data_IF_906459987432
#
_entry.id   IF_906459987432
#
_cell.length_a   1.000
_cell.length_b   1.000
_cell.length_c   1.000
_cell.angle_alpha   90.00
_cell.angle_beta   90.00
_cell.angle_gamma   90.00
#
_symmetry.space_group_name_H-M   'P 1'
#
loop_
_entity.id
_entity.type
_entity.pdbx_description
1 polymer ?
#
# COMPACT_ATOMS: atom_id res chain seq x y z
N UNK A 1 -13.37 0.66 4.79
CA UNK A 1 -13.58 0.54 3.73
C UNK A 1 -15.41 1.34 3.71
N UNK A 2 -15.93 1.49 4.43
CA UNK A 2 -17.23 2.01 4.75
C UNK A 2 -17.23 3.03 4.55
N UNK A 3 -16.35 3.89 4.60
CA UNK A 3 -15.81 5.06 4.87
C UNK A 3 -15.45 5.65 2.91
N UNK A 4 -14.41 4.64 2.48
CA UNK A 4 -13.77 4.52 1.06
C UNK A 4 -15.14 5.09 0.31
N UNK A 5 -16.28 3.74 0.51
CA UNK A 5 -17.31 3.34 -0.32
C UNK A 5 -18.22 4.76 -0.31
N UNK A 6 -18.76 5.01 0.68
CA UNK A 6 -19.33 6.20 1.04
C UNK A 6 -18.47 7.44 0.49
N UNK A 7 -17.35 7.87 0.20
CA UNK A 7 -17.11 9.01 -0.60
C UNK A 7 -16.96 8.74 -2.07
N UNK A 8 -16.77 7.46 -2.40
CA UNK A 8 -16.66 7.34 -3.88
C UNK A 8 -18.41 7.28 -4.75
N UNK A 9 -19.35 7.25 -4.10
CA UNK A 9 -20.61 7.20 -4.09
C UNK A 9 -20.84 8.57 -4.06
N UNK A 10 -19.98 9.33 -3.44
CA UNK A 10 -20.91 10.81 -3.42
C UNK A 10 -19.68 11.69 -4.20
N UNK A 11 -19.04 11.17 -5.21
CA UNK A 11 -17.93 12.24 -6.01
C UNK A 11 -18.84 13.53 -6.61
N UNK A 12 -18.24 14.39 -6.73
CA UNK A 12 -19.25 15.37 -7.53
C UNK A 12 -18.72 15.09 -9.24
N UNK A 13 -19.88 15.55 -9.81
CA UNK A 13 -20.04 15.03 -11.28
C UNK A 13 -18.96 15.66 -12.11
N UNK A 14 -17.96 14.73 -12.58
CA UNK A 14 -17.03 15.37 -13.38
C UNK A 14 -15.63 15.23 -12.47
N UNK A 15 -15.65 14.63 -11.17
CA UNK A 15 -14.35 14.80 -10.48
C UNK A 15 -14.45 12.71 -10.70
N UNK A 16 -12.95 12.51 -10.78
CA UNK A 16 -12.51 10.98 -10.97
C UNK A 16 -12.08 10.60 -9.80
N UNK A 17 -12.01 9.33 -9.28
CA UNK A 17 -10.73 8.87 -8.24
C UNK A 17 -10.04 7.48 -9.15
N UNK A 18 -8.99 7.64 -8.38
CA UNK A 18 -8.54 6.36 -8.44
C UNK A 18 -8.22 5.56 -7.20
N UNK A 19 -8.17 4.35 -7.24
CA UNK A 19 -8.10 3.83 -5.89
C UNK A 19 -7.34 2.35 -5.75
N UNK A 20 -5.36 2.52 -4.97
CA UNK A 20 -4.68 1.50 -4.94
C UNK A 20 -5.03 0.86 -3.98
N UNK A 21 -5.60 -0.23 -4.04
CA UNK A 21 -5.44 -1.08 -3.33
C UNK A 21 -4.50 -2.52 -2.65
N UNK A 22 -4.08 -2.93 -1.80
CA UNK A 22 -3.31 -3.82 -1.24
C UNK A 22 -3.14 -5.49 -2.29
N UNK A 23 -4.82 -5.84 -2.75
CA UNK A 23 -4.79 -7.15 -3.00
C UNK A 23 -5.96 -7.08 -4.42
N UNK A 24 -5.24 -8.31 -5.15
CA UNK A 24 -6.83 -8.84 -6.15
C UNK A 24 -8.13 -8.90 -5.48
N UNK A 25 -8.63 -9.40 -4.18
CA UNK A 25 -9.55 -9.98 -3.74
C UNK A 25 -10.56 -8.42 -3.52
N UNK A 26 -9.55 -7.53 -2.96
CA UNK A 26 -9.98 -6.19 -3.18
C UNK A 26 -10.88 -5.68 -4.11
N UNK A 27 -10.53 -5.54 -5.03
CA UNK A 27 -11.04 -5.31 -6.47
C UNK A 27 -12.55 -6.26 -6.40
N UNK A 28 -12.46 -7.39 -5.97
CA UNK A 28 -13.58 -7.88 -6.15
C UNK A 28 -14.49 -8.26 -5.51
N UNK A 29 -14.20 -7.33 -4.31
CA UNK A 29 -15.31 -6.90 -2.84
C UNK A 29 -15.86 -5.24 -4.11
N UNK A 30 -14.90 -4.58 -4.71
CA UNK A 30 -15.46 -3.56 -4.65
C UNK A 30 -16.08 -3.77 -6.06
N UNK A 31 -16.16 -4.36 -6.79
CA UNK A 31 -16.94 -4.90 -8.33
C UNK A 31 -18.45 -5.32 -7.90
N UNK A 32 -18.51 -5.99 -6.81
CA UNK A 32 -19.76 -5.95 -6.19
C UNK A 32 -20.52 -5.18 -6.06
N UNK A 33 -19.79 -3.84 -5.37
CA UNK A 33 -20.50 -2.67 -4.86
C UNK A 33 -20.88 -2.11 -5.99
N UNK A 34 -19.87 -1.52 -6.77
CA UNK A 34 -19.67 -0.52 -8.46
C UNK A 34 -19.82 -1.34 -9.26
N UNK A 35 -19.76 -2.38 -9.29
CA UNK A 35 -20.14 -3.19 -10.68
C UNK A 35 -19.58 -2.63 -12.32
N UNK A 36 -20.31 -2.13 -13.52
CA UNK A 36 -19.73 -1.17 -14.49
C UNK A 36 -19.29 -0.27 -14.48
N UNK A 37 -19.93 0.67 -13.31
CA UNK A 37 -19.82 1.97 -12.99
C UNK A 37 -18.42 2.42 -12.56
N UNK A 38 -17.33 1.55 -12.64
CA UNK A 38 -16.01 1.63 -12.06
C UNK A 38 -15.11 0.84 -13.47
N UNK A 39 -13.92 0.87 -13.22
CA UNK A 39 -13.10 0.08 -13.97
C UNK A 39 -12.16 -0.45 -12.49
N UNK A 40 -12.03 -2.19 -13.53
CA UNK A 40 -10.75 -2.76 -12.40
C UNK A 40 -9.32 -3.21 -13.22
N UNK A 41 -8.54 -3.00 -12.22
CA UNK A 41 -6.92 -3.57 -12.76
C UNK A 41 -6.08 -3.89 -11.81
N UNK A 42 -5.31 -5.31 -12.85
CA UNK A 42 -4.55 -5.94 -11.62
C UNK A 42 -3.53 -6.21 -12.60
N UNK A 43 -2.26 -7.12 -12.07
CA UNK A 43 -0.74 -7.69 -12.69
C UNK A 43 -2.01 -8.94 -13.71
N UNK A 44 -1.25 -8.57 -14.60
CA UNK A 44 -1.27 -9.82 -16.08
C UNK A 44 -0.61 -11.04 -15.24
N UNK A 45 0.41 -10.74 -13.86
CA UNK A 45 0.70 -12.31 -13.38
C UNK A 45 -0.13 -12.30 -12.14
N UNK A 46 -1.05 -12.11 -12.25
CA UNK A 46 -1.84 -12.28 -11.60
C UNK A 46 -3.28 -13.48 -11.41
N UNK A 47 -1.99 -14.82 -11.36
CA UNK A 47 -2.99 -15.65 -12.18
C UNK A 47 -4.79 -15.93 -11.72
N UNK A 48 -5.43 -15.42 -9.99
CA UNK A 48 -6.40 -15.81 -10.20
C UNK A 48 -7.38 -14.95 -10.74
N UNK A 49 -6.88 -13.33 -11.33
CA UNK A 49 -7.34 -12.11 -11.04
C UNK A 49 -7.34 -11.74 -13.33
N UNK A 50 -5.99 -11.80 -13.65
CA UNK A 50 -5.56 -11.85 -14.60
C UNK A 50 -6.68 -11.93 -15.76
N UNK A 51 -7.59 -12.72 -15.57
CA UNK A 51 -8.66 -12.88 -17.00
C UNK A 51 -9.54 -12.31 -16.86
N UNK A 52 -9.78 -11.51 -15.69
CA UNK A 52 -10.90 -10.75 -15.84
C UNK A 52 -10.47 -9.12 -15.38
N UNK A 53 -9.19 -8.53 -14.74
CA UNK A 53 -8.81 -7.21 -14.93
C UNK A 53 -7.66 -6.80 -15.53
N UNK A 54 -6.88 -7.47 -16.18
CA UNK A 54 -5.68 -7.55 -16.69
C UNK A 54 -5.79 -6.60 -18.14
N UNK A 55 -6.96 -6.27 -18.61
CA UNK A 55 -6.56 -5.38 -19.66
C UNK A 55 -6.87 -3.99 -19.18
N UNK A 56 -6.05 -3.53 -19.64
CA UNK A 56 -5.67 -1.82 -19.10
C UNK A 56 -6.65 -1.10 -20.17
N UNK A 57 -6.71 -1.44 -21.47
CA UNK A 57 -7.16 -0.58 -22.31
C UNK A 57 -9.07 -0.09 -21.81
N UNK A 58 -9.37 -1.25 -21.28
CA UNK A 58 -10.84 -0.63 -20.71
C UNK A 58 -10.75 0.18 -19.36
N UNK A 59 -9.69 0.69 -19.39
CA UNK A 59 -9.68 1.19 -17.45
C UNK A 59 -8.80 2.88 -17.99
N UNK A 60 -7.73 2.94 -19.09
CA UNK A 60 -7.25 4.17 -19.46
C UNK A 60 -7.07 4.21 -20.92
N UNK A 61 -6.99 4.87 -21.47
CA UNK A 61 -6.65 5.33 -23.20
C UNK A 61 -5.94 6.64 -23.08
N UNK A 62 -4.88 6.54 -23.77
CA UNK A 62 -4.29 8.14 -24.39
C UNK A 62 -3.81 8.88 -22.57
N UNK A 63 -3.38 7.78 -21.91
CA UNK A 63 -3.54 8.40 -20.37
C UNK A 63 -4.52 9.31 -19.57
N UNK A 64 -6.07 9.17 -20.02
CA UNK A 64 -7.00 9.38 -19.69
C UNK A 64 -7.80 8.41 -19.12
N UNK A 65 -8.37 8.12 -17.68
CA UNK A 65 -9.07 7.65 -17.42
C UNK A 65 -10.61 7.43 -17.88
N UNK A 66 -10.84 5.82 -18.21
CA UNK A 66 -12.35 5.78 -19.02
C UNK A 66 -13.60 5.88 -17.72
N UNK A 67 -13.56 5.63 -16.74
CA UNK A 67 -14.60 5.38 -15.81
C UNK A 67 -14.36 6.28 -14.64
N UNK A 68 -15.66 6.77 -14.14
CA UNK A 68 -14.97 7.84 -12.65
C UNK A 68 -14.41 7.22 -11.37
N UNK A 69 -14.12 5.97 -11.23
CA UNK A 69 -13.78 5.31 -10.60
C UNK A 69 -13.00 4.28 -11.16
N UNK A 70 -11.71 4.37 -10.59
CA UNK A 70 -10.88 2.97 -11.20
C UNK A 70 -10.19 2.73 -9.68
N UNK A 71 -10.62 1.25 -9.66
CA UNK A 71 -9.85 0.71 -8.66
C UNK A 71 -8.53 -0.30 -9.36
N UNK A 72 -7.50 -0.37 -8.22
CA UNK A 72 -6.70 -0.94 -9.16
C UNK A 72 -5.53 -1.79 -8.03
N UNK A 73 -4.58 -2.28 -8.40
CA UNK A 73 -3.02 -3.08 -6.92
C UNK A 73 -2.07 -1.94 -7.37
N UNK A 74 -0.88 -2.44 -6.56
CA UNK A 74 0.59 -1.93 -7.28
C UNK A 74 1.09 -2.37 -8.78
N UNK A 75 0.26 -3.04 -9.26
CA UNK A 75 0.40 -3.73 -10.82
C UNK A 75 0.63 -2.02 -11.69
N UNK A 76 -0.10 -1.10 -11.19
CA UNK A 76 -0.50 0.29 -11.81
C UNK A 76 0.80 1.09 -11.47
N UNK A 77 1.08 0.56 -10.80
CA UNK A 77 2.36 1.71 -9.95
C UNK A 77 3.56 1.24 -10.93
N UNK A 78 3.64 0.60 -11.91
CA UNK A 78 4.58 0.62 -12.61
C UNK A 78 4.28 1.36 -14.06
N UNK A 79 4.99 2.04 -15.29
CA UNK A 79 4.96 1.94 -16.29
C UNK A 79 3.60 2.84 -17.22
N UNK A 80 2.55 3.53 -16.06
CA UNK A 80 1.57 4.06 -16.75
C UNK A 80 1.55 5.29 -16.01
N UNK A 81 1.41 6.38 -17.02
CA UNK A 81 1.11 7.60 -16.59
C UNK A 81 -0.40 8.06 -16.69
N UNK A 82 -1.31 8.91 -15.60
CA UNK A 82 -2.19 9.58 -15.93
C UNK A 82 -2.29 11.20 -16.41
N UNK A 83 -2.55 11.59 -17.17
CA UNK A 83 -2.83 12.75 -17.49
C UNK A 83 -4.24 13.19 -17.58
N UNK A 84 -4.83 13.04 -16.81
CA UNK A 84 -6.25 13.25 -16.49
C UNK A 84 -6.52 14.06 -15.58
N UNK A 85 -7.14 15.03 -15.80
CA UNK A 85 -7.49 16.81 -15.00
C UNK A 85 -8.76 16.04 -14.15
N UNK A 86 -9.34 15.29 -14.63
CA UNK A 86 -10.46 15.31 -13.85
C UNK A 86 -10.41 14.20 -12.85
N UNK A 87 -9.14 13.69 -12.67
CA UNK A 87 -8.76 12.56 -11.81
C UNK A 87 -8.46 13.54 -10.27
N UNK A 88 -9.62 14.00 -9.30
CA UNK A 88 -8.94 14.83 -8.28
C UNK A 88 -8.90 14.12 -7.18
N UNK A 89 -9.11 12.79 -6.80
CA UNK A 89 -9.03 11.48 -5.38
C UNK A 89 -8.05 10.86 -6.05
N UNK A 90 -6.87 10.40 -4.98
CA UNK A 90 -6.03 9.42 -4.82
C UNK A 90 -6.44 8.85 -3.52
N UNK A 91 -7.08 7.38 -3.68
CA UNK A 91 -7.47 6.98 -2.43
C UNK A 91 -6.22 5.66 -2.26
N UNK A 92 -5.39 5.55 -0.99
CA UNK A 92 -4.33 4.53 -1.26
C UNK A 92 -4.43 3.56 0.24
N UNK A 93 -4.84 2.43 0.24
CA UNK A 93 -5.04 1.36 1.02
C UNK A 93 -3.92 0.30 0.81
N UNK A 94 -2.98 1.07 0.65
CA UNK A 94 -1.65 0.15 0.33
C UNK A 94 -1.01 0.57 1.99
N UNK A 95 0.14 0.31 2.57
CA UNK A 95 0.88 0.64 3.63
C UNK A 95 2.43 0.61 3.80
N UNK A 96 2.99 -0.01 2.88
CA UNK A 96 4.28 -0.01 1.93
C UNK A 96 4.75 1.78 1.23
N UNK A 97 5.11 2.44 2.00
CA UNK A 97 5.65 3.89 1.75
C UNK A 97 6.16 3.94 0.23
N UNK A 98 7.19 3.03 -0.23
CA UNK A 98 7.19 3.13 -1.42
C UNK A 98 6.42 2.95 -2.50
N UNK A 99 5.72 1.66 -2.21
CA UNK A 99 4.38 1.37 -3.28
C UNK A 99 3.23 2.33 -2.98
N UNK A 100 3.10 3.38 -2.05
CA UNK A 100 2.24 4.56 -2.28
C UNK A 100 3.01 5.83 -2.74
N UNK A 101 4.36 5.90 -2.96
CA UNK A 101 5.23 7.17 -3.57
C UNK A 101 4.91 6.48 -5.00
N UNK A 102 5.19 5.24 -5.67
CA UNK A 102 5.32 4.64 -6.80
C UNK A 102 3.60 5.50 -7.32
N UNK A 103 2.16 4.54 -6.64
CA UNK A 103 0.91 5.21 -6.92
C UNK A 103 0.79 6.48 -7.15
N UNK A 104 0.79 7.14 -6.29
CA UNK A 104 0.85 8.78 -6.52
C UNK A 104 1.75 9.27 -7.92
N UNK A 105 2.84 8.81 -8.01
CA UNK A 105 3.54 9.18 -9.39
C UNK A 105 2.66 8.85 -10.26
N UNK A 106 1.54 8.19 -10.68
CA UNK A 106 1.11 7.81 -11.58
C UNK A 106 -0.15 9.16 -12.07
N UNK A 107 -0.74 10.00 -11.07
CA UNK A 107 -0.95 11.01 -11.53
C UNK A 107 -0.15 12.27 -11.85
N UNK A 108 -0.08 12.02 -13.37
CA UNK A 108 1.43 13.18 -13.34
C UNK A 108 0.15 14.81 -13.75
N UNK A 109 0.53 15.78 -13.21
CA UNK A 109 0.17 17.10 -12.85
C UNK A 109 0.31 18.05 -14.00
N UNK A 110 -0.79 18.31 -14.74
CA UNK A 110 -0.27 18.85 -16.01
C UNK A 110 -0.04 20.28 -16.34
N UNK A 111 -0.14 20.92 -14.78
CA UNK A 111 0.30 22.10 -14.62
C UNK A 111 -0.03 22.43 -12.67
N UNK A 112 0.40 23.49 -12.36
CA UNK A 112 0.34 24.15 -11.06
C UNK A 112 -1.06 24.06 -10.26
N UNK A 113 -2.29 24.01 -11.52
CA UNK A 113 -3.57 24.16 -10.71
C UNK A 113 -4.03 22.87 -10.61
N UNK A 114 -3.30 21.56 -11.71
CA UNK A 114 -3.67 20.39 -10.92
C UNK A 114 -3.32 19.73 -10.30
N UNK A 115 -4.49 20.19 -9.15
CA UNK A 115 -4.16 19.49 -7.86
C UNK A 115 -5.00 18.34 -7.65
N UNK A 116 -4.75 17.16 -6.61
CA UNK A 116 -5.63 16.23 -6.11
C UNK A 116 -5.54 15.64 -5.10
N UNK A 117 -6.63 15.82 -4.40
CA UNK A 117 -6.89 15.10 -2.55
C UNK A 117 -6.46 14.29 -2.35
N UNK A 118 -5.48 13.38 -1.59
CA UNK A 118 -5.17 12.52 -1.72
C UNK A 118 -5.50 11.63 0.18
N UNK A 119 -6.30 10.44 0.18
CA UNK A 119 -7.56 9.99 1.11
C UNK A 119 -6.00 8.46 1.66
N UNK A 120 -5.47 8.72 2.56
CA UNK A 120 -5.02 7.38 3.13
C UNK A 120 -5.55 6.43 4.31
N UNK A 121 -5.73 5.31 4.31
CA UNK A 121 -6.39 4.39 5.65
C UNK A 121 -5.69 4.65 6.33
N UNK A 122 -6.15 4.46 7.28
CA UNK A 122 -6.16 4.71 8.68
C UNK A 122 -5.92 3.18 9.60
N UNK A 123 -4.73 2.59 9.69
CA UNK A 123 -4.70 1.02 9.81
C UNK A 123 -4.87 1.17 11.45
N UNK A 124 -5.85 0.36 11.92
CA UNK A 124 -5.59 -0.13 13.57
C UNK A 124 -4.45 -0.89 14.10
N UNK A 125 -4.47 -0.36 15.69
CA UNK A 125 -3.13 -0.96 16.26
C UNK A 125 -3.05 -2.56 16.01
N UNK A 126 -4.47 -2.96 16.14
CA UNK A 126 -4.69 -4.78 15.61
C UNK A 126 -4.10 -4.88 14.54
N UNK A 127 -3.60 -4.43 13.27
CA UNK A 127 -3.38 -4.42 12.07
C UNK A 127 -1.91 -4.65 12.03
N UNK A 128 -1.40 -3.28 12.69
CA UNK A 128 -0.09 -3.53 13.62
C UNK A 128 0.57 -4.28 14.06
N UNK A 129 -0.16 -4.67 15.36
CA UNK A 129 0.46 -5.59 16.12
C UNK A 129 -0.62 -6.61 16.38
N UNK A 130 -1.47 -7.21 15.54
CA UNK A 130 -2.25 -8.37 15.86
C UNK A 130 -1.39 -9.59 15.28
N UNK A 131 -2.01 -11.03 16.15
CA UNK A 131 -0.85 -12.14 15.70
C UNK A 131 -1.10 -12.21 14.20
N UNK A 132 -2.04 -11.99 13.60
CA UNK A 132 -1.99 -11.96 11.69
C UNK A 132 -1.85 -10.91 11.07
N UNK A 133 -0.99 -9.66 12.15
CA UNK A 133 -1.14 -8.43 10.78
C UNK A 133 -0.16 -8.72 10.01
N UNK A 134 -0.66 -7.85 9.09
CA UNK A 134 0.29 -7.87 7.58
C UNK A 134 2.05 -7.17 7.40
N UNK A 135 2.05 -6.34 8.53
CA UNK A 135 3.44 -6.32 8.78
C UNK A 135 4.31 -7.16 9.36
N UNK A 136 3.55 -7.48 10.61
CA UNK A 136 4.35 -9.37 11.01
C UNK A 136 4.77 -10.31 9.87
N UNK A 137 3.65 -10.52 8.95
CA UNK A 137 4.29 -11.15 7.81
C UNK A 137 5.32 -10.73 7.14
N UNK A 138 5.06 -9.71 6.45
CA UNK A 138 6.23 -9.06 5.99
C UNK A 138 7.88 -9.20 6.41
N UNK A 139 7.68 -8.61 7.77
CA UNK A 139 8.96 -9.21 8.45
C UNK A 139 9.30 -10.56 8.33
N UNK A 140 8.68 -11.11 9.07
CA UNK A 140 8.87 -12.90 8.73
C UNK A 140 9.57 -12.94 6.98
N UNK A 141 8.99 -12.32 6.23
CA UNK A 141 9.20 -12.92 4.61
C UNK A 141 10.68 -11.82 4.75
N UNK A 142 11.10 -10.88 5.17
CA UNK A 142 12.03 -10.30 4.91
C UNK A 142 13.28 -10.94 5.38
N UNK A 143 12.92 -11.37 7.01
CA UNK A 143 14.18 -11.94 7.59
C UNK A 143 14.26 -13.40 7.10
N UNK A 144 13.27 -13.83 6.32
CA UNK A 144 13.63 -15.19 6.03
C UNK A 144 14.35 -14.98 4.41
N UNK A 145 14.33 -14.12 4.03
CA UNK A 145 15.28 -13.75 2.58
C UNK A 145 16.34 -13.35 3.07
N UNK A 146 16.96 -12.89 4.22
CA UNK A 146 18.52 -12.78 5.04
C UNK A 146 18.83 -13.76 5.56
N UNK A 147 18.16 -14.49 6.04
CA UNK A 147 18.70 -16.05 6.21
C UNK A 147 19.78 -16.59 5.66
N UNK A 148 19.68 -16.92 4.32
CA UNK A 148 20.62 -17.17 3.80
C UNK A 148 22.35 -16.58 3.77
N UNK A 149 21.84 -15.82 3.46
CA UNK A 149 23.16 -13.84 3.57
C UNK A 149 23.56 -14.24 4.78
N UNK A 150 22.73 -14.19 5.88
CA UNK A 150 23.47 -14.17 7.38
C UNK A 150 24.27 -15.44 7.81
N UNK A 151 23.63 -17.17 7.16
CA UNK A 151 24.56 -17.58 7.71
C UNK A 151 25.46 -17.47 6.55
N UNK A 152 25.97 -16.98 5.45
CA UNK A 152 27.12 -17.28 4.65
C UNK A 152 27.96 -16.51 5.27
N UNK A 153 27.40 -15.24 5.68
CA UNK A 153 28.63 -14.19 6.29
C UNK A 153 28.72 -14.32 7.82
N UNK A 154 28.15 -15.61 8.61
CA UNK A 154 28.52 -16.26 9.60
C UNK A 154 29.85 -17.08 9.84
N UNK A 155 30.56 -17.59 8.17
CA UNK A 155 31.51 -18.53 8.17
C UNK A 155 30.82 -19.67 7.85
N UNK A 156 31.77 -20.80 7.38
CA UNK A 156 32.01 -21.84 6.30
C UNK A 156 31.03 -22.69 7.00
N UNK A 157 31.34 -23.08 8.44
CA UNK A 157 30.56 -23.63 9.80
C UNK A 157 29.01 -23.61 9.84
N UNK A 158 28.77 -22.03 10.06
CA UNK A 158 27.21 -21.43 10.10
C UNK A 158 26.73 -22.07 8.59
N UNK A 159 26.74 -21.58 7.68
CA UNK A 159 26.84 -21.85 6.33
C UNK A 159 26.54 -23.12 6.10
N UNK A 160 27.51 -24.29 6.64
CA UNK A 160 27.51 -26.06 6.30
C UNK A 160 26.12 -26.02 7.24
N UNK A 161 25.81 -25.87 8.52
CA UNK A 161 24.43 -25.92 8.63
C UNK A 161 23.48 -25.79 8.34
N UNK A 162 23.24 -24.57 8.12
CA UNK A 162 22.07 -23.68 6.98
C UNK A 162 22.22 -25.02 5.51
N UNK A 163 22.64 -25.14 4.96
CA UNK A 163 22.46 -25.97 3.79
C UNK A 163 22.14 -27.12 4.42
N UNK A 164 22.40 -27.80 5.53
CA UNK A 164 21.90 -29.19 6.36
C UNK A 164 20.52 -29.40 6.71
N UNK A 165 20.13 -28.10 7.07
CA UNK A 165 19.19 -27.70 8.26
C UNK A 165 17.86 -27.76 7.59
N UNK A 166 17.28 -28.41 6.11
CA UNK A 166 16.10 -28.92 5.43
C UNK A 166 16.43 -29.76 4.45
N UNK A 167 15.56 -29.88 3.61
CA UNK A 167 15.81 -30.94 2.12
C UNK A 167 16.89 -29.62 1.26
N UNK A 168 17.54 -30.39 0.20
CA UNK A 168 18.22 -29.65 -0.55
C UNK A 168 17.90 -28.48 -1.44
N UNK A 169 16.55 -28.88 -1.76
CA UNK A 169 15.44 -28.32 -2.79
C UNK A 169 14.79 -27.66 -2.27
N UNK A 170 14.52 -27.82 -0.78
CA UNK A 170 13.97 -26.53 -0.12
C UNK A 170 14.98 -25.72 0.21
N UNK A 171 16.10 -25.76 0.55
CA UNK A 171 16.86 -24.82 0.79
C UNK A 171 17.43 -24.09 -0.49
N UNK A 172 18.08 -24.66 -1.77
CA UNK A 172 17.74 -24.05 -2.87
C UNK A 172 17.06 -23.04 -3.22
N UNK A 173 15.93 -23.18 -2.95
CA UNK A 173 14.55 -22.41 -3.31
C UNK A 173 14.34 -21.34 -2.18
N UNK A 174 15.01 -21.18 -1.23
CA UNK A 174 15.08 -20.29 -0.26
C UNK A 174 16.33 -19.05 -0.58
N UNK A 175 17.47 -20.29 -0.85
CA UNK A 175 18.71 -18.97 -1.03
C UNK A 175 18.17 -18.00 -3.09
N UNK A 176 17.47 -19.04 -3.83
CA UNK A 176 17.10 -18.20 -5.02
C UNK A 176 15.99 -17.30 -5.08
N UNK A 177 15.35 -17.03 -3.61
CA UNK A 177 14.33 -16.48 -3.05
C UNK A 177 15.03 -15.28 -2.82
N UNK A 178 16.29 -15.27 -1.85
CA UNK A 178 16.66 -14.90 -1.42
C UNK A 178 17.21 -13.35 -1.98
N UNK A 179 17.88 -13.35 -3.16
CA UNK A 179 18.37 -12.35 -3.82
C UNK A 179 19.42 -11.60 -3.22
N UNK A 180 19.65 -12.30 -2.08
CA UNK A 180 21.01 -11.54 -1.37
C UNK A 180 21.63 -12.50 -1.73
N UNK A 181 21.60 -13.87 -1.62
CA UNK A 181 22.93 -14.64 -1.57
C UNK A 181 22.79 -15.66 -2.76
N UNK A 182 23.23 -15.13 -4.03
CA UNK A 182 23.84 -15.84 -5.24
C UNK A 182 24.33 -16.93 -5.08
N UNK A 183 24.48 -17.67 -5.90
CA UNK A 183 25.14 -18.87 -6.06
C UNK A 183 25.53 -18.66 -7.62
N UNK A 184 27.21 -18.61 -8.36
CA UNK A 184 27.05 -18.89 -9.62
C UNK A 184 28.02 -19.86 -9.16
N UNK A 185 28.35 -21.07 -10.83
CA UNK A 185 28.26 -21.91 -10.60
C UNK A 185 30.24 -22.13 -11.03
N UNK A 186 31.05 -21.00 -11.38
CA UNK A 186 32.29 -20.73 -10.89
C UNK A 186 33.00 -20.44 -10.06
N UNK A 187 32.48 -19.31 -9.29
CA UNK A 187 32.95 -18.33 -8.35
C UNK A 187 32.16 -18.58 -6.91
N UNK A 188 31.02 -19.54 -6.69
CA UNK A 188 30.18 -20.09 -5.81
C UNK A 188 29.43 -19.20 -5.07
N UNK A 189 29.16 -19.37 -3.89
CA UNK A 189 28.28 -18.56 -3.27
C UNK A 189 29.10 -16.76 -3.00
N UNK A 190 27.91 -16.04 -3.15
CA UNK A 190 28.46 -14.56 -2.89
C UNK A 190 27.23 -13.48 -2.39
N UNK A 191 28.00 -12.83 -1.58
CA UNK A 191 26.42 -11.48 -1.37
C UNK A 191 26.82 -11.00 -2.69
N UNK A 192 24.76 -10.41 -2.75
CA UNK A 192 24.58 -9.23 -3.77
C UNK A 192 24.83 -8.40 -2.73
N UNK A 193 25.50 -7.11 -2.86
CA UNK A 193 25.00 -6.09 -1.83
C UNK A 193 23.85 -4.85 -1.84
N UNK A 194 23.48 -4.89 -3.18
CA UNK A 194 22.25 -3.88 -3.47
C UNK A 194 20.87 -5.15 -3.07
N UNK A 195 21.18 -6.07 -3.39
CA UNK A 195 19.63 -6.80 -2.15
C UNK A 195 19.96 -6.92 -0.57
N UNK A 196 21.40 -6.82 -0.30
CA UNK A 196 21.36 -6.99 0.90
C UNK A 196 20.78 -5.63 1.50
N UNK A 197 21.37 -4.52 1.10
CA UNK A 197 21.57 -2.99 1.11
C UNK A 197 19.84 -2.82 1.18
N UNK A 198 18.70 -3.18 0.04
CA UNK A 198 17.19 -3.30 0.05
C UNK A 198 16.55 -4.19 0.79
N UNK A 199 17.17 -5.23 1.63
CA UNK A 199 16.46 -5.78 2.65
C UNK A 199 16.83 -5.14 4.02
N UNK A 200 18.02 -4.58 4.01
CA UNK A 200 18.46 -3.60 5.29
C UNK A 200 17.45 -2.53 5.24
N UNK A 201 17.21 -1.91 4.50
CA UNK A 201 16.32 -0.54 4.49
C UNK A 201 15.13 -1.31 4.38
N UNK A 202 14.62 -1.69 3.96
CA UNK A 202 12.92 -2.51 4.37
C UNK A 202 12.98 -3.27 5.64
N UNK A 203 13.67 -3.50 6.16
CA UNK A 203 13.55 -4.06 7.34
C UNK A 203 13.58 -2.25 8.41
N UNK A 204 14.39 -1.67 7.95
CA UNK A 204 14.19 -0.45 9.07
C UNK A 204 13.25 0.50 8.48
N UNK A 205 13.35 0.73 7.69
CA UNK A 205 11.46 1.37 7.35
C UNK A 205 10.13 0.45 8.15
N UNK A 206 10.28 -1.33 7.40
CA UNK A 206 9.25 -1.42 8.46
C UNK A 206 9.38 -1.25 10.50
N UNK A 207 10.20 -1.41 10.71
CA UNK A 207 10.29 -1.51 12.32
C UNK A 207 10.43 0.49 12.49
N UNK A 208 10.39 1.62 11.71
CA UNK A 208 10.06 2.53 12.43
C UNK A 208 8.45 2.50 12.16
N UNK A 209 8.06 1.97 10.87
CA UNK A 209 6.48 2.31 10.55
C UNK A 209 5.92 1.16 12.25
N UNK A 210 6.31 0.32 12.61
CA UNK A 210 5.83 -0.16 13.23
C UNK A 210 6.08 0.39 15.03
N UNK A 211 7.43 1.08 14.95
CA UNK A 211 7.62 2.34 16.57
C UNK A 211 6.45 3.38 16.36
N UNK A 212 6.10 3.55 14.97
CA UNK A 212 5.32 4.85 14.92
C UNK A 212 4.02 4.65 15.52
N UNK A 213 3.27 5.98 16.41
CA UNK A 213 1.98 5.99 16.54
C UNK A 213 1.42 6.70 15.54
N UNK A 214 2.18 6.95 14.53
CA UNK A 214 1.27 8.01 13.19
C UNK A 214 2.04 7.37 12.17
N UNK A 215 1.13 6.91 11.21
CA UNK A 215 1.33 6.26 9.98
C UNK A 215 1.78 7.77 8.67
N UNK A 216 1.34 8.24 8.88
CA UNK A 216 0.92 9.39 8.04
C UNK A 216 2.98 10.19 8.39
N UNK A 217 2.70 10.10 9.53
CA UNK A 217 4.56 10.90 9.81
C UNK A 217 5.30 9.61 9.24
N UNK A 218 5.40 8.17 9.32
CA UNK A 218 6.24 7.77 9.05
C UNK A 218 6.22 7.52 7.32
N UNK A 219 5.02 7.79 7.09
CA UNK A 219 5.16 7.66 5.11
C UNK A 219 5.62 8.64 4.66
N UNK A 220 5.51 10.07 5.26
CA UNK A 220 6.44 11.58 5.06
C UNK A 220 7.85 11.19 5.22
N UNK A 221 8.31 10.64 6.15
CA UNK A 221 9.81 10.15 6.37
C UNK A 221 10.22 9.49 4.87
N UNK A 222 9.68 8.07 4.47
CA UNK A 222 10.20 7.36 3.39
C UNK A 222 9.75 8.10 2.41
N UNK A 223 8.71 8.52 1.89
CA UNK A 223 8.42 8.90 0.72
C UNK A 223 9.00 10.31 0.17
N UNK A 224 9.34 11.05 0.88
CA UNK A 224 10.38 11.94 0.25
C UNK A 224 9.54 13.36 -0.16
N UNK A 225 8.50 13.18 0.29
CA UNK A 225 7.73 13.73 -0.29
C UNK A 225 7.65 15.61 0.42
N UNK A 226 8.27 16.38 -0.05
CA UNK A 226 7.51 18.12 0.43
C UNK A 226 6.42 18.12 0.27
N UNK A 227 5.39 17.70 1.43
CA UNK A 227 4.46 18.18 1.61
C UNK A 227 3.99 19.38 2.20
N UNK A 228 4.03 20.18 1.44
CA UNK A 228 3.73 21.72 2.23
C UNK A 228 2.56 21.81 2.93
N UNK A 229 1.46 20.87 2.95
CA UNK A 229 0.45 21.00 3.58
C UNK A 229 0.35 19.55 4.77
N UNK A 230 -0.31 19.80 6.02
CA UNK A 230 -0.30 18.75 6.97
C UNK A 230 -0.96 17.69 6.25
N UNK A 231 -0.66 16.33 6.23
CA UNK A 231 -2.13 15.22 5.72
C UNK A 231 -2.82 15.08 6.91
N UNK A 232 -4.07 15.65 6.73
CA UNK A 232 -5.30 15.79 7.70
C UNK A 232 -5.24 13.72 7.84
N UNK A 233 -5.08 13.29 9.00
CA UNK A 233 -5.23 11.53 9.89
C UNK A 233 -6.87 11.77 9.84
N UNK A 234 -7.57 11.10 9.67
CA UNK A 234 -8.96 10.98 10.42
C UNK A 234 -8.65 9.19 10.86
N UNK A 235 -8.47 9.81 12.61
CA UNK A 235 -8.58 8.56 13.32
C UNK A 235 -9.89 8.35 13.96
N UNK A 236 -10.25 6.73 14.33
CA UNK A 236 -11.60 6.70 14.87
C UNK A 236 -11.69 7.20 16.22
N UNK A 237 -10.53 6.69 16.96
CA UNK A 237 -10.10 7.06 18.19
C UNK A 237 -10.10 8.74 18.36
N UNK A 238 -9.96 9.48 17.29
CA UNK A 238 -9.90 10.56 17.59
C UNK A 238 -11.01 11.46 17.74
N UNK A 239 -12.37 10.69 16.98
CA UNK A 239 -14.18 10.60 16.78
C UNK A 239 -14.13 10.29 18.19
N UNK A 240 -13.82 8.81 18.64
CA UNK A 240 -14.11 7.98 20.01
C UNK A 240 -13.82 9.05 21.16
N UNK A 241 -12.71 9.80 21.62
CA UNK A 241 -12.06 10.99 22.05
C UNK A 241 -13.12 12.04 22.42
N UNK A 242 -13.22 12.85 21.36
CA UNK A 242 -13.92 13.49 21.33
C UNK A 242 -15.65 13.29 21.45
N UNK A 243 -15.99 11.82 21.35
CA UNK A 243 -17.13 12.07 21.76
C UNK A 243 -17.61 11.67 23.33
N UNK A 244 -16.47 11.16 23.82
CA UNK A 244 -16.16 10.82 25.24
C UNK A 244 -16.06 12.21 26.08
N UNK A 245 -15.37 13.06 25.59
CA UNK A 245 -15.58 14.55 25.79
C UNK A 245 -16.50 15.38 26.03
N UNK A 246 -17.78 14.51 24.93
CA UNK A 246 -18.90 15.90 25.05
C UNK A 246 -20.02 15.18 25.36
N UNK A 247 -20.00 13.99 25.81
CA UNK A 247 -20.89 12.82 26.65
C UNK A 247 -21.41 13.53 27.65
N UNK A 248 -23.01 13.58 27.39
CA UNK A 248 -24.27 14.12 27.97
C UNK A 248 -24.08 15.91 27.90
N UNK A 249 -23.99 16.31 27.13
CA UNK A 249 -23.75 17.65 26.45
C UNK A 249 -24.74 17.85 25.07
N UNK A 250 -25.41 19.02 25.80
CA UNK A 250 -26.71 19.38 24.37
C UNK A 250 -25.60 19.67 23.22
N UNK A 251 -25.83 18.91 22.31
CA UNK A 251 -26.17 19.36 20.86
C UNK A 251 -27.02 19.11 19.64
N UNK A 252 -26.96 19.83 19.02
CA UNK A 252 -27.86 20.02 17.99
C UNK A 252 -27.39 18.64 16.93
N UNK A 253 -28.67 18.09 16.05
CA UNK A 253 -28.04 17.18 14.54
C UNK A 253 -27.19 18.28 13.86
N UNK A 254 -27.42 19.10 13.65
CA UNK A 254 -26.68 19.71 12.46
C UNK A 254 -24.78 19.94 13.09
N UNK A 255 -24.97 20.47 13.96
CA UNK A 255 -23.69 20.35 14.95
C UNK A 255 -22.81 19.36 15.29
N UNK A 256 -23.69 17.98 15.75
CA UNK A 256 -23.17 16.99 15.74
C UNK A 256 -22.76 16.17 14.16
N UNK A 257 -23.21 16.79 12.97
CA UNK A 257 -23.07 16.11 11.73
C UNK A 257 -22.10 16.61 11.02
N UNK A 258 -21.97 18.01 11.70
CA UNK A 258 -20.41 18.76 10.96
C UNK A 258 -19.13 18.60 11.72
N UNK A 259 -19.36 18.04 13.28
CA UNK A 259 -18.21 17.12 13.89
C UNK A 259 -18.17 16.19 12.98
N UNK A 260 -19.21 15.16 13.09
CA UNK A 260 -18.95 13.45 12.60
C UNK A 260 -17.58 13.19 11.41
N UNK A 261 -18.59 14.46 10.54
CA UNK A 261 -17.85 14.60 8.74
C UNK A 261 -16.29 15.91 8.90
N UNK A 262 -16.06 16.05 9.85
CA UNK A 262 -15.03 17.34 10.17
C UNK A 262 -13.84 15.89 10.82
N UNK A 263 -14.65 14.87 11.24
CA UNK A 263 -13.39 13.65 11.44
C UNK A 263 -13.11 12.62 10.26
N UNK A 264 -14.24 13.32 8.80
CA UNK A 264 -13.81 12.09 7.69
C UNK A 264 -15.08 11.33 7.84
N UNK A 265 -16.04 11.00 8.86
CA UNK A 265 -17.30 10.01 8.82
C UNK A 265 -18.14 11.04 8.18
N UNK A 266 -18.58 10.39 7.14
CA UNK A 266 -19.73 10.58 6.05
C UNK A 266 -21.04 10.06 6.78
N UNK A 267 -22.60 10.60 6.78
CA UNK A 267 -23.51 9.58 7.53
C UNK A 267 -23.94 8.71 5.95
#
# INVERSE_FOLDING_TARGET
RHNLVTILKRLPAGEKAIVFMELGDDLAEMEKIFGDTAAYYCSPFNERYRKKYSDLSVCVKDGQQLKNILFTTKAMGVGIGLKDRGVKHIFIDQWNPLEIAQSLGRKRSLDADDTCTVYFRDYSLDWYWGTNSGLKKFRSMLLNKYLPAQAYMAGEEEFNKYLHSDNPEVIQKKIDKSKILEHNVVTGYHINPLGLQQVGHDLEMLYDIMSSTNYPESFMKYAMFNLHQPIKAYRFKDLEDWLYAHLNQPMDSEEMTEKIMGFGYIE
#
